data_IF_501153180604
#
_entry.id   IF_501153180604
#
_cell.length_a   1.000
_cell.length_b   1.000
_cell.length_c   1.000
_cell.angle_alpha   90.00
_cell.angle_beta   90.00
_cell.angle_gamma   90.00
#
_symmetry.space_group_name_H-M   'P 1'
#
loop_
_entity.id
_entity.type
_entity.pdbx_description
1 polymer ?
#
# COMPACT_ATOMS: atom_id res chain seq x y z
N UNK A 1 33.58 77.11 -31.56
CA UNK A 1 32.49 76.09 -31.34
C UNK A 1 32.66 74.81 -31.13
N UNK A 2 31.81 74.08 -30.61
CA UNK A 2 32.45 72.46 -29.78
C UNK A 2 32.85 72.52 -28.50
N UNK A 3 32.05 72.09 -27.47
CA UNK A 3 32.95 72.14 -25.54
C UNK A 3 33.50 70.99 -25.60
N UNK A 4 34.29 71.42 -24.82
CA UNK A 4 35.16 69.87 -23.97
C UNK A 4 34.43 69.32 -23.04
N UNK A 5 33.91 68.13 -23.28
CA UNK A 5 33.17 67.47 -22.05
C UNK A 5 33.67 66.35 -21.23
N UNK A 6 33.94 66.18 -20.27
CA UNK A 6 35.05 65.26 -19.45
C UNK A 6 34.48 63.82 -19.24
N UNK A 7 35.31 63.17 -19.26
CA UNK A 7 34.69 61.92 -18.48
C UNK A 7 35.02 61.36 -17.53
N UNK A 8 33.70 60.76 -16.44
CA UNK A 8 34.01 60.79 -15.61
C UNK A 8 34.00 58.87 -15.39
N UNK A 9 35.22 58.31 -14.48
CA UNK A 9 35.27 57.36 -14.49
C UNK A 9 34.42 56.67 -13.13
N UNK A 10 33.29 56.18 -13.49
CA UNK A 10 32.52 55.57 -12.49
C UNK A 10 33.23 54.35 -12.21
N UNK A 11 33.56 54.47 -11.16
CA UNK A 11 34.30 53.06 -10.52
C UNK A 11 33.16 52.00 -9.65
N UNK A 12 32.74 50.91 -10.40
CA UNK A 12 31.42 50.05 -9.51
C UNK A 12 32.22 49.05 -8.75
N UNK A 13 31.93 49.30 -7.48
CA UNK A 13 32.17 48.58 -6.51
C UNK A 13 31.18 47.34 -6.54
N UNK A 14 32.08 46.09 -6.72
CA UNK A 14 31.06 44.42 -6.64
C UNK A 14 31.11 44.61 -5.44
N UNK A 15 29.95 44.40 -4.52
CA UNK A 15 29.58 43.53 -3.61
C UNK A 15 29.55 42.26 -3.51
N UNK A 16 30.44 41.56 -3.10
CA UNK A 16 30.19 40.35 -3.30
C UNK A 16 30.21 39.78 -2.28
N UNK A 17 28.66 39.77 -1.89
CA UNK A 17 27.92 38.97 -1.15
C UNK A 17 28.36 37.49 -0.90
N UNK A 18 29.05 37.13 0.21
CA UNK A 18 29.38 35.42 0.23
C UNK A 18 28.14 34.73 1.07
N UNK A 19 27.60 34.37 0.21
CA UNK A 19 26.49 33.44 0.71
C UNK A 19 27.07 31.76 1.43
N UNK A 20 27.07 31.86 2.45
CA UNK A 20 27.22 30.68 2.88
C UNK A 20 26.60 29.46 2.53
N UNK A 21 27.37 28.38 2.31
CA UNK A 21 26.35 27.53 2.09
C UNK A 21 26.50 27.01 3.33
N UNK A 22 25.44 26.77 4.15
CA UNK A 22 25.32 26.11 5.29
C UNK A 22 24.48 25.00 4.32
N UNK A 23 25.56 23.82 5.11
CA UNK A 23 25.26 22.10 4.42
C UNK A 23 24.36 21.99 5.40
N UNK A 24 23.07 22.16 5.40
CA UNK A 24 21.50 21.66 5.93
C UNK A 24 21.96 20.23 6.20
N UNK A 25 22.50 19.88 7.56
CA UNK A 25 21.81 18.14 7.68
C UNK A 25 20.77 18.15 7.85
N UNK A 26 20.66 16.57 7.06
CA UNK A 26 19.26 15.96 7.19
C UNK A 26 18.82 15.54 8.37
N UNK A 27 17.65 16.34 8.90
CA UNK A 27 17.60 15.30 10.20
C UNK A 27 16.73 14.22 9.76
N UNK A 28 17.92 13.06 10.54
CA UNK A 28 17.67 12.03 10.82
C UNK A 28 16.35 11.56 11.86
N UNK A 29 15.31 11.89 10.90
CA UNK A 29 14.62 11.10 12.24
C UNK A 29 14.86 9.73 12.34
N UNK A 30 14.98 8.71 13.75
CA UNK A 30 15.61 7.72 13.33
C UNK A 30 14.04 6.61 13.06
N UNK A 31 14.44 6.15 11.98
CA UNK A 31 13.39 5.18 11.81
C UNK A 31 14.09 4.01 12.59
N UNK A 32 12.95 3.77 13.64
CA UNK A 32 13.27 2.56 14.96
C UNK A 32 13.07 1.58 13.51
N UNK A 33 14.25 0.91 13.63
CA UNK A 33 14.29 -0.46 12.60
C UNK A 33 13.30 -1.51 13.28
N UNK A 34 12.53 -2.46 12.35
CA UNK A 34 11.57 -2.64 12.43
C UNK A 34 12.00 -4.18 13.30
N UNK A 35 11.43 -5.37 14.69
CA UNK A 35 12.20 -5.73 15.18
C UNK A 35 12.40 -6.65 14.33
N UNK A 36 13.66 -7.42 14.75
CA UNK A 36 13.82 -8.93 13.72
C UNK A 36 13.79 -9.78 15.00
N UNK A 37 12.43 -10.90 14.45
CA UNK A 37 13.12 -12.02 15.02
C UNK A 37 14.10 -13.68 14.45
N UNK A 38 14.57 -13.70 15.50
CA UNK A 38 15.45 -14.94 14.63
C UNK A 38 14.87 -16.40 15.14
N UNK A 39 14.59 -16.99 14.65
CA UNK A 39 14.71 -18.12 14.83
C UNK A 39 15.86 -19.40 14.67
N UNK A 40 17.26 -19.58 15.58
CA UNK A 40 17.72 -20.51 15.52
C UNK A 40 16.76 -21.98 14.95
N UNK A 41 17.17 -22.72 14.35
CA UNK A 41 16.76 -24.06 14.00
C UNK A 41 18.38 -24.87 13.84
N UNK A 42 18.62 -25.59 14.57
CA UNK A 42 19.61 -25.97 15.20
C UNK A 42 19.90 -27.89 15.05
N UNK A 43 20.91 -28.73 14.08
CA UNK A 43 20.99 -29.50 14.05
C UNK A 43 21.70 -30.23 15.25
N UNK A 44 21.13 -31.30 15.86
CA UNK A 44 21.60 -32.26 17.00
C UNK A 44 21.18 -33.71 16.66
N UNK A 45 21.36 -34.01 15.40
CA UNK A 45 21.11 -35.31 14.87
C UNK A 45 22.07 -36.45 14.59
N UNK A 46 22.71 -37.31 14.63
CA UNK A 46 23.47 -38.31 14.68
C UNK A 46 24.65 -37.95 13.70
N UNK A 47 24.27 -37.68 12.50
CA UNK A 47 25.45 -37.33 11.54
C UNK A 47 26.17 -36.20 11.96
N UNK A 48 26.11 -35.05 12.67
CA UNK A 48 26.78 -33.55 13.71
C UNK A 48 27.88 -34.62 14.38
N UNK A 49 27.93 -35.86 14.56
CA UNK A 49 28.88 -36.54 15.20
C UNK A 49 30.26 -36.76 13.97
N UNK A 50 29.55 -37.22 12.52
CA UNK A 50 30.67 -37.14 11.70
C UNK A 50 31.79 -36.05 11.57
N UNK A 51 32.92 -36.68 11.25
CA UNK A 51 34.17 -36.00 11.01
C UNK A 51 33.99 -34.78 10.02
N UNK A 52 34.39 -33.48 9.96
CA UNK A 52 34.59 -32.45 9.41
C UNK A 52 35.75 -31.39 9.61
N UNK A 53 36.99 -32.08 8.32
CA UNK A 53 38.41 -31.69 8.66
C UNK A 53 38.91 -32.32 9.71
N UNK A 54 39.42 -31.90 10.82
CA UNK A 54 40.06 -32.65 11.87
C UNK A 54 39.30 -32.54 13.51
N UNK A 55 37.80 -32.15 13.09
CA UNK A 55 37.43 -32.19 14.21
C UNK A 55 35.74 -32.74 14.30
N UNK A 56 34.99 -33.10 14.83
CA UNK A 56 33.55 -33.22 14.59
C UNK A 56 32.83 -31.98 14.07
N UNK A 57 31.65 -32.61 13.42
CA UNK A 57 30.66 -31.33 12.78
C UNK A 57 30.16 -30.14 13.85
N UNK A 58 29.59 -31.16 14.94
CA UNK A 58 29.22 -30.43 16.08
C UNK A 58 30.27 -29.37 16.88
N UNK A 59 31.52 -30.08 17.01
CA UNK A 59 32.63 -28.96 17.77
C UNK A 59 32.90 -27.83 16.47
N UNK A 60 33.21 -28.09 15.34
CA UNK A 60 33.15 -26.74 14.41
C UNK A 60 31.94 -25.51 14.18
N UNK A 61 30.38 -26.25 14.50
CA UNK A 61 29.59 -25.75 14.77
C UNK A 61 29.45 -25.01 15.68
N UNK A 62 30.17 -25.27 17.13
CA UNK A 62 29.71 -25.00 18.32
C UNK A 62 30.87 -23.35 18.52
N UNK A 63 32.18 -23.95 17.86
CA UNK A 63 33.54 -22.91 17.44
C UNK A 63 32.43 -22.07 16.81
N UNK A 64 32.16 -21.39 16.18
CA UNK A 64 31.90 -20.81 15.11
C UNK A 64 30.23 -20.05 15.57
N UNK A 65 29.41 -20.44 16.01
CA UNK A 65 28.26 -19.89 16.53
C UNK A 65 28.15 -19.12 18.08
N UNK A 66 29.35 -19.29 18.76
CA UNK A 66 29.53 -18.77 20.02
C UNK A 66 29.86 -17.19 19.70
N UNK A 67 30.93 -17.16 18.62
CA UNK A 67 31.36 -15.08 18.49
C UNK A 67 30.35 -15.01 17.50
N UNK A 68 29.54 -15.69 17.11
CA UNK A 68 28.32 -15.37 15.78
C UNK A 68 27.37 -14.98 16.73
N UNK A 69 26.79 -15.52 17.41
CA UNK A 69 25.39 -14.88 18.64
C UNK A 69 26.16 -14.01 19.31
N UNK A 70 27.16 -14.10 20.21
CA UNK A 70 27.92 -12.46 20.62
C UNK A 70 28.03 -11.55 19.53
N UNK A 71 28.12 -11.59 18.30
CA UNK A 71 28.05 -10.36 17.14
C UNK A 71 26.31 -10.07 17.54
N UNK A 72 25.73 -10.70 16.93
CA UNK A 72 24.64 -10.47 16.51
C UNK A 72 23.47 -10.10 18.09
N UNK A 73 23.87 -10.35 18.55
CA UNK A 73 23.24 -9.92 20.83
C UNK A 73 23.88 -8.25 20.86
N UNK A 74 24.44 -7.62 20.07
CA UNK A 74 25.25 -5.96 19.93
C UNK A 74 24.32 -5.65 19.35
N UNK A 75 23.61 -6.24 18.35
CA UNK A 75 22.92 -5.61 17.08
C UNK A 75 20.99 -5.09 17.70
N UNK A 76 20.95 -3.73 17.64
CA UNK A 76 19.51 -3.25 18.29
C UNK A 76 18.40 -4.10 18.14
N UNK A 77 17.42 -3.94 18.43
CA UNK A 77 15.68 -4.84 17.98
C UNK A 77 16.00 -5.81 17.11
N UNK A 78 16.99 -6.71 17.88
CA UNK A 78 16.51 -8.50 17.95
C UNK A 78 16.30 -9.10 18.74
N UNK A 79 15.27 -10.10 18.82
CA UNK A 79 14.99 -11.12 19.54
C UNK A 79 15.16 -12.38 19.30
N UNK A 80 15.98 -13.26 19.65
CA UNK A 80 16.36 -14.24 19.27
C UNK A 80 15.69 -15.69 19.97
N UNK A 81 15.63 -17.12 19.83
CA UNK A 81 15.01 -18.32 19.92
C UNK A 81 15.77 -18.71 19.23
N UNK A 82 15.96 -20.43 20.10
CA UNK A 82 16.44 -21.78 19.50
C UNK A 82 15.54 -22.78 19.94
N UNK A 83 15.51 -23.26 18.55
CA UNK A 83 14.54 -24.83 17.93
C UNK A 83 16.12 -26.13 17.99
N UNK A 84 16.25 -27.06 18.20
CA UNK A 84 16.87 -28.33 18.47
C UNK A 84 16.02 -29.46 17.83
N UNK A 85 16.35 -30.02 16.75
CA UNK A 85 16.01 -31.36 16.42
C UNK A 85 16.83 -32.42 16.81
N UNK A 86 16.54 -33.68 17.09
CA UNK A 86 17.23 -34.93 16.95
C UNK A 86 18.28 -35.39 18.04
N UNK A 87 18.51 -34.36 18.97
CA UNK A 87 18.95 -33.98 20.44
C UNK A 87 18.57 -34.70 21.75
N UNK A 88 17.42 -35.23 21.62
CA UNK A 88 16.74 -35.98 23.06
C UNK A 88 16.84 -37.73 22.46
N UNK A 89 16.16 -38.07 21.16
CA UNK A 89 15.60 -39.36 21.02
C UNK A 89 17.00 -40.34 20.25
N UNK A 90 17.84 -41.00 20.57
CA UNK A 90 18.38 -41.58 19.84
C UNK A 90 18.28 -42.99 18.54
N UNK A 91 19.28 -42.71 17.73
CA UNK A 91 18.43 -43.45 16.27
C UNK A 91 19.42 -44.88 16.42
N UNK A 92 18.86 -46.03 15.91
CA UNK A 92 17.50 -46.31 15.42
C UNK A 92 16.66 -46.18 17.33
N UNK A 93 15.66 -46.98 17.33
CA UNK A 93 14.57 -46.22 16.36
C UNK A 93 14.28 -45.39 15.72
N UNK A 94 13.61 -44.47 14.66
CA UNK A 94 13.89 -43.06 13.55
C UNK A 94 12.53 -42.30 14.64
N UNK A 95 12.49 -41.17 14.91
CA UNK A 95 11.87 -40.35 15.68
C UNK A 95 11.56 -38.70 15.06
N UNK A 96 10.62 -38.69 14.22
CA UNK A 96 9.98 -37.62 13.64
C UNK A 96 9.67 -36.51 14.64
N UNK A 97 9.59 -36.86 16.07
CA UNK A 97 8.91 -35.90 16.78
C UNK A 97 10.07 -35.62 17.59
N UNK A 98 11.30 -35.57 17.30
CA UNK A 98 12.52 -34.96 18.16
C UNK A 98 12.86 -33.69 17.45
N UNK A 99 11.94 -32.86 17.85
CA UNK A 99 12.02 -31.17 17.69
C UNK A 99 11.51 -30.31 18.80
N UNK A 100 12.21 -29.52 19.41
CA UNK A 100 11.80 -28.93 20.61
C UNK A 100 12.07 -27.37 20.62
N UNK A 101 11.31 -26.64 21.27
CA UNK A 101 11.78 -24.92 21.47
C UNK A 101 12.96 -25.08 22.29
N UNK A 102 13.89 -25.14 22.65
CA UNK A 102 14.58 -25.08 23.83
C UNK A 102 14.94 -24.11 24.43
N UNK A 103 15.24 -22.74 23.88
CA UNK A 103 15.11 -21.08 23.92
C UNK A 103 14.01 -20.51 23.31
N UNK A 104 12.68 -20.04 24.44
CA UNK A 104 11.88 -19.10 23.81
C UNK A 104 12.61 -17.72 23.27
N UNK A 105 11.60 -17.18 22.33
CA UNK A 105 11.86 -15.47 21.68
C UNK A 105 12.12 -14.58 23.29
N UNK A 106 13.71 -13.91 23.67
CA UNK A 106 13.67 -13.16 24.39
C UNK A 106 14.57 -12.21 23.90
N UNK A 107 14.86 -10.95 24.66
CA UNK A 107 15.85 -9.98 25.00
C UNK A 107 16.70 -10.69 25.69
N UNK A 108 18.55 -10.00 25.20
CA UNK A 108 19.42 -10.74 25.63
C UNK A 108 19.46 -12.28 26.27
N UNK A 109 18.95 -13.01 25.91
CA UNK A 109 18.70 -14.74 26.32
C UNK A 109 19.98 -15.28 25.01
N UNK A 110 21.27 -14.75 25.24
CA UNK A 110 22.39 -15.28 24.28
C UNK A 110 22.73 -16.32 24.86
N UNK A 111 23.45 -16.04 26.64
CA UNK A 111 23.78 -16.90 27.27
C UNK A 111 23.16 -18.46 27.48
N UNK A 112 21.49 -18.32 27.58
CA UNK A 112 20.83 -19.05 27.51
C UNK A 112 20.60 -20.18 26.02
N UNK A 113 20.84 -19.68 24.97
CA UNK A 113 20.99 -20.30 23.57
C UNK A 113 22.30 -21.26 23.88
N UNK A 114 23.54 -20.07 24.37
CA UNK A 114 24.88 -20.85 24.14
C UNK A 114 25.10 -22.33 24.64
N UNK A 115 24.32 -21.84 26.43
CA UNK A 115 24.42 -23.07 27.32
C UNK A 115 23.68 -24.30 26.65
N UNK A 116 22.58 -24.20 26.26
CA UNK A 116 21.81 -25.15 25.02
C UNK A 116 22.75 -25.81 24.19
N UNK A 117 23.62 -25.25 23.20
CA UNK A 117 24.12 -25.28 22.02
C UNK A 117 25.40 -25.71 22.43
N UNK A 118 26.09 -25.94 23.60
CA UNK A 118 27.68 -26.06 24.28
C UNK A 118 27.01 -27.60 25.14
N UNK A 119 25.93 -27.50 26.03
CA UNK A 119 25.84 -28.75 26.99
C UNK A 119 24.85 -30.35 26.08
N UNK A 120 24.50 -29.56 24.53
CA UNK A 120 23.62 -30.81 23.85
C UNK A 120 24.37 -32.17 23.72
N UNK A 121 24.00 -33.11 22.86
CA UNK A 121 24.53 -34.25 22.25
C UNK A 121 24.12 -35.00 21.76
N UNK A 122 24.52 -34.74 20.19
CA UNK A 122 23.82 -35.33 18.89
C UNK A 122 23.29 -36.49 19.23
N UNK A 123 22.37 -37.27 18.65
CA UNK A 123 22.29 -38.70 18.77
C UNK A 123 20.66 -39.38 17.72
N UNK A 124 19.89 -38.30 17.26
CA UNK A 124 18.59 -38.93 16.67
C UNK A 124 18.70 -38.57 15.49
N UNK A 125 17.32 -38.22 14.62
CA UNK A 125 17.05 -38.37 13.50
C UNK A 125 17.34 -36.43 12.93
N UNK A 126 16.58 -36.43 11.72
CA UNK A 126 16.48 -34.88 10.76
C UNK A 126 15.72 -34.57 10.38
N UNK A 127 14.43 -34.08 11.31
CA UNK A 127 13.34 -34.05 10.80
C UNK A 127 13.02 -32.60 10.63
N UNK A 128 13.59 -31.80 9.10
CA UNK A 128 13.75 -30.64 9.11
C UNK A 128 12.20 -29.97 9.13
N UNK A 129 12.01 -30.77 7.76
CA UNK A 129 9.87 -29.99 7.91
C UNK A 129 9.11 -29.71 8.81
N UNK A 130 9.17 -30.97 9.80
CA UNK A 130 8.44 -30.38 11.02
C UNK A 130 9.36 -29.66 11.83
N UNK A 131 10.37 -29.52 11.69
CA UNK A 131 11.15 -28.23 12.53
C UNK A 131 10.78 -26.99 11.79
N UNK A 132 10.86 -26.84 10.56
CA UNK A 132 10.26 -25.68 10.38
C UNK A 132 8.81 -25.58 10.85
N UNK A 133 7.71 -26.90 10.93
CA UNK A 133 6.60 -26.21 11.06
C UNK A 133 5.97 -25.89 12.11
N UNK A 134 6.85 -26.39 13.04
CA UNK A 134 6.78 -25.81 14.31
C UNK A 134 7.76 -24.63 14.52
N UNK A 135 8.65 -24.34 14.39
CA UNK A 135 9.31 -23.18 14.39
C UNK A 135 8.34 -21.82 13.82
N UNK A 136 7.86 -21.97 12.59
CA UNK A 136 7.06 -20.93 11.90
C UNK A 136 5.94 -20.95 13.39
N UNK A 137 5.24 -21.97 14.20
CA UNK A 137 4.24 -21.51 15.24
C UNK A 137 5.24 -21.04 16.64
N UNK A 138 6.25 -20.91 16.85
CA UNK A 138 7.20 -20.63 17.89
C UNK A 138 7.09 -19.27 17.92
N UNK A 139 6.84 -18.29 16.90
CA UNK A 139 7.20 -16.92 16.25
C UNK A 139 5.57 -16.35 17.52
N UNK A 140 6.11 -15.43 18.03
CA UNK A 140 4.79 -14.56 18.38
C UNK A 140 4.17 -13.82 17.25
N UNK A 141 2.67 -13.94 17.49
CA UNK A 141 1.18 -13.55 16.59
C UNK A 141 1.28 -11.74 16.59
N UNK A 142 2.26 -11.07 16.43
CA UNK A 142 2.37 -9.99 15.87
C UNK A 142 2.86 -9.76 14.73
N UNK A 143 2.21 -8.89 14.03
CA UNK A 143 2.69 -9.12 12.29
C UNK A 143 3.77 -7.93 11.99
N UNK A 144 4.36 -6.93 13.06
CA UNK A 144 5.22 -5.99 13.17
C UNK A 144 6.89 -6.61 12.90
N UNK A 145 6.53 -7.78 13.66
CA UNK A 145 8.11 -7.91 13.37
C UNK A 145 8.36 -8.75 12.08
N UNK A 146 9.72 -8.99 11.71
CA UNK A 146 10.45 -9.38 10.70
C UNK A 146 11.27 -11.30 11.32
N UNK A 147 9.90 -11.85 10.90
CA UNK A 147 10.21 -13.15 11.35
C UNK A 147 10.92 -14.20 10.56
N UNK A 148 12.39 -14.50 10.85
CA UNK A 148 13.40 -14.95 9.97
C UNK A 148 13.82 -16.50 10.72
N UNK A 149 13.88 -17.34 9.83
CA UNK A 149 14.53 -18.58 9.96
C UNK A 149 16.12 -19.28 9.69
N UNK A 150 17.06 -18.69 10.12
CA UNK A 150 18.09 -19.67 10.48
C UNK A 150 18.07 -21.57 10.27
N UNK A 151 18.30 -22.01 9.52
CA UNK A 151 18.56 -23.24 9.81
C UNK A 151 19.53 -23.70 9.63
N UNK A 152 20.64 -24.86 10.57
CA UNK A 152 22.11 -24.68 10.73
C UNK A 152 21.86 -26.35 10.45
N UNK A 153 22.69 -27.28 9.79
CA UNK A 153 22.41 -28.54 9.60
C UNK A 153 23.58 -28.81 8.42
N UNK A 154 23.86 -30.43 8.97
CA UNK A 154 24.71 -30.85 7.80
C UNK A 154 24.19 -31.88 7.01
N UNK A 155 22.47 -31.71 7.12
CA UNK A 155 21.98 -33.25 6.44
C UNK A 155 20.86 -32.83 5.73
N UNK A 156 20.44 -33.97 5.14
CA UNK A 156 18.78 -33.62 4.26
C UNK A 156 17.95 -34.49 4.81
N UNK A 157 16.49 -34.65 4.64
CA UNK A 157 15.42 -34.55 5.53
C UNK A 157 15.58 -36.45 5.78
N UNK A 158 15.70 -36.46 6.60
CA UNK A 158 15.37 -38.17 7.05
C UNK A 158 13.78 -38.37 7.29
N UNK A 159 12.71 -37.89 7.66
CA UNK A 159 11.27 -38.29 7.97
C UNK A 159 10.09 -37.96 6.96
N UNK A 160 10.63 -38.07 5.36
CA UNK A 160 9.36 -38.57 4.32
C UNK A 160 8.70 -37.02 4.42
N UNK A 161 9.36 -35.76 5.01
CA UNK A 161 8.81 -34.66 4.59
C UNK A 161 9.26 -33.82 3.50
N UNK A 162 8.77 -32.36 2.92
CA UNK A 162 9.12 -32.11 1.95
C UNK A 162 9.16 -30.44 2.89
N UNK A 163 10.82 -30.03 3.00
CA UNK A 163 11.10 -28.94 3.47
C UNK A 163 10.87 -27.64 2.39
N UNK A 164 10.92 -28.23 1.54
CA UNK A 164 10.23 -26.61 0.41
C UNK A 164 8.66 -26.66 0.18
N UNK A 165 7.95 -27.46 0.42
CA UNK A 165 6.56 -27.35 0.62
C UNK A 165 5.96 -26.69 2.27
N UNK A 166 6.62 -26.64 2.57
CA UNK A 166 6.46 -26.53 3.52
C UNK A 166 7.01 -25.09 4.30
N UNK A 167 8.37 -24.68 3.86
CA UNK A 167 8.53 -23.47 3.66
C UNK A 167 7.73 -22.59 2.80
N UNK A 168 7.36 -23.38 1.41
CA UNK A 168 6.99 -22.30 0.64
C UNK A 168 5.55 -22.11 0.95
N UNK A 169 4.62 -22.90 2.05
CA UNK A 169 3.23 -22.81 2.75
C UNK A 169 3.47 -21.57 3.83
N UNK A 170 4.69 -21.61 4.64
CA UNK A 170 4.88 -20.64 5.92
C UNK A 170 5.19 -19.11 5.18
N UNK A 171 5.81 -19.05 3.87
CA UNK A 171 6.10 -17.83 3.06
C UNK A 171 4.54 -17.07 3.04
N UNK A 172 3.82 -18.53 2.38
CA UNK A 172 2.34 -17.85 1.63
C UNK A 172 1.39 -17.31 3.23
N UNK A 173 1.73 -17.81 4.07
CA UNK A 173 1.17 -17.36 5.40
C UNK A 173 1.60 -16.81 6.00
N UNK A 174 2.94 -15.60 5.36
CA UNK A 174 3.02 -14.78 6.40
C UNK A 174 3.46 -15.06 7.45
N UNK A 175 4.23 -16.29 7.92
CA UNK A 175 4.51 -16.51 8.90
C UNK A 175 6.05 -16.66 9.46
N UNK A 176 7.10 -16.93 8.40
CA UNK A 176 8.23 -16.73 8.01
C UNK A 176 8.35 -15.38 6.25
N UNK A 177 9.32 -15.26 6.80
CA UNK A 177 10.05 -14.98 5.25
C UNK A 177 11.23 -15.87 4.93
N UNK A 178 11.68 -15.81 3.71
CA UNK A 178 12.48 -16.54 3.08
C UNK A 178 13.76 -17.17 4.06
N UNK A 179 13.67 -18.62 4.34
CA UNK A 179 14.83 -18.83 5.35
C UNK A 179 15.87 -18.64 4.78
N UNK A 180 16.67 -18.63 5.90
CA UNK A 180 18.23 -18.73 5.66
C UNK A 180 18.70 -19.97 6.24
N UNK A 181 19.52 -20.84 5.10
CA UNK A 181 19.69 -22.48 5.45
C UNK A 181 21.31 -23.00 5.34
N UNK A 182 22.06 -23.17 6.16
CA UNK A 182 23.56 -22.73 6.51
C UNK A 182 23.76 -24.14 6.51
N UNK A 183 24.25 -25.07 5.35
CA UNK A 183 25.28 -26.83 5.30
C UNK A 183 26.69 -26.52 6.12
N UNK A 184 26.79 -27.13 7.07
CA UNK A 184 27.75 -27.26 8.19
C UNK A 184 28.49 -28.69 7.01
N UNK A 185 29.64 -29.10 6.25
CA UNK A 185 30.29 -29.80 6.22
C UNK A 185 29.37 -30.89 5.08
N UNK A 186 28.76 -30.12 3.87
CA UNK A 186 27.83 -30.96 3.33
C UNK A 186 28.05 -31.27 2.19
N UNK A 187 27.67 -32.39 1.12
CA UNK A 187 27.39 -32.50 0.25
C UNK A 187 27.89 -31.56 -0.99
N UNK A 188 28.10 -31.82 -2.38
CA UNK A 188 28.01 -31.17 -3.61
C UNK A 188 26.56 -30.58 -4.01
N UNK A 189 25.61 -31.40 -3.91
CA UNK A 189 24.41 -31.59 -4.01
C UNK A 189 23.33 -30.80 -2.81
N UNK A 190 23.69 -30.38 -1.72
CA UNK A 190 23.12 -29.77 -0.72
C UNK A 190 22.55 -28.44 -1.44
N UNK A 191 22.75 -27.31 -2.01
CA UNK A 191 22.95 -26.41 -2.50
C UNK A 191 20.94 -26.55 -3.40
N UNK A 192 21.39 -27.58 -4.32
CA UNK A 192 20.48 -28.37 -5.44
C UNK A 192 19.05 -28.75 -4.35
N UNK A 193 18.89 -29.39 -3.53
CA UNK A 193 18.26 -29.79 -2.58
C UNK A 193 17.51 -28.70 -2.04
N UNK A 194 18.47 -27.81 -1.07
CA UNK A 194 17.39 -26.79 -0.05
C UNK A 194 16.93 -25.40 -1.26
N UNK A 195 17.40 -25.26 -2.35
CA UNK A 195 16.99 -23.94 -3.41
C UNK A 195 15.93 -23.41 -3.22
N UNK A 196 14.77 -24.56 -3.37
CA UNK A 196 13.33 -24.28 -3.06
C UNK A 196 12.67 -23.99 -1.73
N UNK A 197 13.62 -24.20 -0.84
CA UNK A 197 12.94 -23.90 0.48
C UNK A 197 13.50 -22.99 1.14
N UNK A 198 14.73 -21.96 0.52
CA UNK A 198 15.71 -20.82 1.45
C UNK A 198 16.56 -19.95 0.65
N UNK A 199 17.16 -19.42 1.15
CA UNK A 199 18.33 -18.56 0.74
C UNK A 199 19.83 -19.96 1.27
N UNK A 200 20.18 -20.95 0.20
CA UNK A 200 20.91 -21.59 1.10
C UNK A 200 22.88 -21.08 0.71
N UNK A 201 23.07 -21.79 1.95
CA UNK A 201 24.53 -21.32 2.19
C UNK A 201 25.44 -22.35 2.13
N UNK A 202 26.26 -22.97 2.02
CA UNK A 202 27.37 -24.37 2.19
C UNK A 202 28.57 -23.59 2.51
N UNK A 203 29.59 -23.90 3.64
CA UNK A 203 30.76 -23.95 4.26
C UNK A 203 31.27 -25.26 3.44
N UNK A 204 32.41 -25.50 2.82
CA UNK A 204 33.05 -26.02 2.54
C UNK A 204 34.51 -26.60 3.34
N UNK A 205 35.09 -25.66 3.87
CA UNK A 205 35.87 -25.81 5.08
C UNK A 205 35.19 -25.18 6.37
N UNK A 206 35.93 -25.39 7.55
CA UNK A 206 36.26 -25.24 8.68
C UNK A 206 36.24 -23.22 8.97
N UNK A 207 36.73 -22.44 8.31
CA UNK A 207 37.31 -21.22 8.04
C UNK A 207 36.26 -20.35 7.19
N UNK A 208 35.74 -21.41 6.25
CA UNK A 208 34.59 -20.45 5.37
C UNK A 208 33.01 -20.35 6.58
N UNK A 209 33.35 -20.88 7.68
CA UNK A 209 31.88 -21.59 8.04
C UNK A 209 31.51 -20.02 8.50
N UNK A 210 32.08 -18.92 9.57
CA UNK A 210 31.68 -18.30 10.22
C UNK A 210 31.50 -16.95 9.39
N UNK A 211 32.39 -16.86 8.12
CA UNK A 211 32.22 -15.41 6.98
C UNK A 211 30.30 -15.90 6.26
N UNK A 212 30.24 -17.07 6.22
CA UNK A 212 29.48 -17.40 5.76
C UNK A 212 28.04 -16.82 6.55
N UNK A 213 27.90 -17.23 7.98
CA UNK A 213 26.96 -17.11 8.73
C UNK A 213 26.99 -15.50 9.04
N UNK A 214 28.03 -14.64 9.13
CA UNK A 214 28.00 -13.61 8.87
C UNK A 214 27.07 -12.81 7.43
N UNK A 215 27.59 -13.63 6.17
CA UNK A 215 27.25 -12.95 4.83
C UNK A 215 25.50 -13.13 5.10
N UNK A 216 25.32 -14.29 5.43
CA UNK A 216 23.56 -14.76 6.04
C UNK A 216 23.02 -13.66 6.40
N UNK A 217 23.11 -13.34 7.73
CA UNK A 217 23.07 -12.62 8.89
C UNK A 217 22.77 -10.68 8.13
N UNK A 218 23.84 -10.43 7.40
CA UNK A 218 24.06 -9.36 6.43
C UNK A 218 22.83 -9.64 5.57
N UNK A 219 22.66 -10.34 4.87
CA UNK A 219 21.41 -10.48 3.67
C UNK A 219 20.22 -10.55 4.37
N UNK A 220 20.24 -11.12 5.55
CA UNK A 220 18.81 -11.11 6.50
C UNK A 220 18.61 -9.67 6.87
N UNK A 221 19.50 -8.70 7.28
CA UNK A 221 19.66 -7.50 8.29
C UNK A 221 19.42 -6.23 7.04
N UNK A 222 19.73 -6.38 5.76
CA UNK A 222 20.50 -5.59 5.27
C UNK A 222 18.79 -4.68 4.54
N UNK A 223 18.63 -3.13 4.90
CA UNK A 223 17.65 -2.81 3.97
C UNK A 223 17.80 -2.23 2.74
N UNK A 224 17.02 -1.89 1.66
CA UNK A 224 17.60 -1.98 0.27
C UNK A 224 17.14 -0.24 0.24
N UNK A 225 17.59 0.33 -0.55
CA UNK A 225 17.19 1.84 -0.87
C UNK A 225 16.18 1.29 -2.07
N UNK A 226 14.87 2.00 -2.08
CA UNK A 226 14.11 2.40 -3.58
C UNK A 226 13.71 3.88 -3.38
N UNK A 227 13.63 4.16 -4.85
CA UNK A 227 12.59 5.42 -4.82
C UNK A 227 11.64 5.07 -5.81
N UNK A 228 10.48 5.43 -5.36
CA UNK A 228 9.29 5.41 -5.96
C UNK A 228 8.79 7.03 -7.18
N UNK A 229 8.98 6.92 -7.89
CA UNK A 229 8.89 8.37 -9.35
C UNK A 229 7.69 7.97 -9.82
N UNK A 230 6.58 8.79 -9.44
CA UNK A 230 5.05 8.92 -9.59
C UNK A 230 5.54 9.70 -10.84
N UNK A 231 4.91 9.37 -11.51
CA UNK A 231 4.91 9.93 -13.20
C UNK A 231 3.83 10.71 -13.59
N UNK A 232 4.14 11.94 -14.20
CA UNK A 232 2.71 12.67 -15.02
C UNK A 232 2.76 12.64 -16.39
N UNK A 233 1.89 13.21 -16.62
CA UNK A 233 1.02 12.99 -18.04
C UNK A 233 2.53 12.99 -19.36
N UNK A 234 3.51 14.04 -18.81
CA UNK A 234 4.52 13.87 -19.34
C UNK A 234 5.56 13.33 -18.96
N UNK A 235 5.63 12.24 -18.15
CA UNK A 235 6.36 10.80 -17.84
C UNK A 235 7.46 11.79 -17.15
N UNK A 236 7.13 13.24 -16.04
CA UNK A 236 8.03 13.51 -15.57
C UNK A 236 7.29 13.32 -13.71
N UNK A 237 8.77 13.07 -13.18
CA UNK A 237 8.13 12.90 -11.71
C UNK A 237 8.25 13.94 -11.21
N UNK A 238 6.77 14.35 -11.27
CA UNK A 238 6.45 15.69 -10.49
C UNK A 238 4.95 15.29 -9.33
N UNK A 239 4.26 13.80 -10.22
CA UNK A 239 3.71 13.93 -8.84
C UNK A 239 3.97 13.35 -7.11
N UNK A 240 3.33 13.77 -6.24
CA UNK A 240 3.37 13.67 -5.24
C UNK A 240 2.36 14.11 -4.08
N UNK A 241 3.00 13.23 -2.96
CA UNK A 241 1.63 13.50 -1.52
C UNK A 241 0.66 12.61 -1.66
N UNK A 242 0.70 11.44 -2.76
CA UNK A 242 -0.12 10.74 -3.24
C UNK A 242 0.00 8.74 -1.54
N UNK A 243 -0.75 8.73 -1.14
CA UNK A 243 -0.44 7.52 0.02
C UNK A 243 -0.35 6.55 -1.23
N UNK A 244 0.75 5.39 -0.58
CA UNK A 244 1.14 4.12 -1.29
C UNK A 244 1.35 3.54 -0.11
N UNK A 245 0.59 1.65 -1.22
CA UNK A 245 0.69 0.49 0.04
C UNK A 245 1.39 -0.34 -0.80
N UNK A 246 2.22 -0.46 -0.20
CA UNK A 246 3.23 -2.16 -0.56
C UNK A 246 2.62 -3.34 0.09
N UNK A 247 1.97 -3.72 -0.67
CA UNK A 247 1.94 -5.15 -0.60
C UNK A 247 2.92 -6.20 -1.19
N UNK A 248 2.99 -7.55 0.01
CA UNK A 248 4.07 -8.71 -0.68
C UNK A 248 3.32 -9.77 -1.77
N UNK A 249 3.79 -9.19 -2.86
CA UNK A 249 3.36 -10.05 -4.16
C UNK A 249 3.05 -11.12 -4.05
N UNK A 250 3.78 -12.24 -3.31
CA UNK A 250 3.68 -13.68 -3.03
C UNK A 250 2.28 -14.05 -1.79
N UNK A 251 1.35 -13.43 -1.07
CA UNK A 251 0.73 -13.57 -0.05
C UNK A 251 -0.17 -12.50 0.01
N UNK A 252 0.00 -11.36 -0.26
CA UNK A 252 -1.12 -10.17 -0.64
C UNK A 252 -0.68 -9.28 0.66
N UNK A 253 0.21 -9.48 1.30
CA UNK A 253 -0.37 -9.38 3.23
C UNK A 253 0.69 -7.73 2.57
N UNK A 254 0.18 -6.85 3.43
CA UNK A 254 0.39 -5.26 3.56
C UNK A 254 1.54 -5.47 4.24
N UNK A 255 3.26 -4.65 3.94
CA UNK A 255 4.02 -4.80 3.90
C UNK A 255 4.32 -3.07 4.72
N UNK A 256 4.41 -2.47 3.81
CA UNK A 256 4.44 -1.15 4.06
C UNK A 256 3.08 -0.13 3.60
N UNK A 257 3.07 1.12 4.68
CA UNK A 257 2.69 2.55 4.08
C UNK A 257 3.12 3.81 3.90
N UNK A 258 3.32 4.24 3.02
CA UNK A 258 4.19 5.69 3.33
C UNK A 258 3.02 6.63 2.22
N UNK A 259 3.53 8.11 2.44
CA UNK A 259 2.70 9.15 1.58
C UNK A 259 4.02 9.25 0.51
N UNK A 260 3.79 9.67 -0.15
CA UNK A 260 4.91 9.51 -1.33
C UNK A 260 5.42 10.75 -1.10
N UNK A 261 6.51 11.63 -1.37
CA UNK A 261 7.23 12.92 -1.21
C UNK A 261 8.41 13.20 -2.27
N UNK A 262 8.37 14.34 -3.31
CA UNK A 262 8.97 14.85 -3.80
C UNK A 262 10.09 15.91 -3.25
N UNK A 263 11.22 15.43 -2.49
CA UNK A 263 12.19 16.18 -1.73
C UNK A 263 12.59 17.14 -2.42
N UNK A 264 13.12 17.53 -3.61
CA UNK A 264 13.67 18.15 -4.46
C UNK A 264 12.99 18.08 -5.67
N UNK A 265 12.88 18.61 -6.77
CA UNK A 265 12.21 19.12 -7.71
C UNK A 265 12.85 17.62 -9.01
N UNK A 266 12.20 16.67 -9.66
CA UNK A 266 12.14 15.74 -9.89
C UNK A 266 12.95 14.22 -9.01
N UNK A 267 13.52 14.74 -8.04
CA UNK A 267 13.43 13.55 -7.14
C UNK A 267 13.25 13.12 -5.88
N UNK A 268 12.69 11.85 -5.79
CA UNK A 268 11.47 11.18 -4.58
C UNK A 268 12.47 11.03 -3.47
N UNK A 269 11.56 11.16 -1.97
CA UNK A 269 12.37 10.10 -0.88
C UNK A 269 13.06 8.99 -1.14
N UNK A 270 13.92 8.44 -0.59
CA UNK A 270 15.10 6.95 -0.55
C UNK A 270 13.92 6.20 0.49
N UNK A 271 13.46 5.36 -0.11
CA UNK A 271 12.62 4.16 1.11
C UNK A 271 13.39 3.32 1.39
N UNK A 272 13.48 2.97 2.43
CA UNK A 272 14.69 1.45 2.96
C UNK A 272 13.86 0.21 3.21
N UNK A 273 13.58 -0.56 2.75
CA UNK A 273 12.62 -1.53 2.63
C UNK A 273 12.96 -2.92 2.76
N UNK A 274 12.95 -3.95 3.06
CA UNK A 274 13.30 -5.25 3.12
C UNK A 274 13.49 -6.00 1.66
N UNK A 275 14.56 -6.16 1.52
CA UNK A 275 14.90 -7.27 0.13
C UNK A 275 14.26 -8.25 0.18
N UNK A 276 14.20 -8.97 0.87
CA UNK A 276 13.40 -10.66 1.36
C UNK A 276 11.98 -10.43 0.36
N UNK A 277 11.57 -9.57 0.39
CA UNK A 277 9.99 -9.66 -0.06
C UNK A 277 9.68 -9.01 -1.93
N UNK A 278 9.65 -9.92 -2.63
CA UNK A 278 8.82 -9.08 -3.89
C UNK A 278 7.40 -8.50 -3.87
N UNK A 279 7.42 -6.84 -4.07
CA UNK A 279 6.28 -5.78 -3.79
C UNK A 279 5.73 -5.48 -4.98
N UNK A 280 4.28 -5.68 -4.92
CA UNK A 280 3.33 -4.51 -5.57
C UNK A 280 3.15 -3.45 -4.67
N UNK A 281 3.27 -2.30 -5.40
CA UNK A 281 2.81 -1.20 -5.27
C UNK A 281 1.96 -0.87 -5.61
N UNK A 282 0.46 -0.30 -4.69
CA UNK A 282 -0.95 0.08 -5.02
C UNK A 282 -0.60 1.95 -4.45
N UNK A 283 -0.32 2.43 -5.78
CA UNK A 283 -0.44 4.25 -5.75
C UNK A 283 -2.14 4.62 -5.36
N UNK A 284 -2.47 5.13 -4.09
CA UNK A 284 -3.96 5.62 -3.93
C UNK A 284 -4.33 6.81 -4.20
N UNK A 285 -3.83 6.66 -6.13
CA UNK A 285 -4.77 7.86 -6.41
C UNK A 285 -6.34 7.50 -7.12
N UNK A 286 -7.01 8.33 -7.78
CA UNK A 286 -8.59 8.15 -8.05
C UNK A 286 -8.61 7.63 -9.36
N UNK A 287 -9.15 6.70 -10.01
CA UNK A 287 -8.64 5.66 -9.69
C UNK A 287 -7.92 5.42 -9.30
N UNK A 288 -7.71 3.84 -8.11
CA UNK A 288 -6.38 3.92 -7.92
C UNK A 288 -5.09 3.19 -8.84
N UNK A 289 -3.88 3.23 -9.02
CA UNK A 289 -2.77 2.25 -9.38
C UNK A 289 -1.60 1.59 -9.03
N UNK A 290 -1.87 0.61 -10.05
CA UNK A 290 -0.97 -0.26 -9.38
C UNK A 290 0.79 -0.43 -10.22
N UNK A 291 1.89 -0.60 -9.32
CA UNK A 291 2.70 -1.08 -10.32
C UNK A 291 3.11 -2.63 -10.96
N UNK A 292 4.08 -2.62 -11.43
CA UNK A 292 4.41 -4.20 -11.92
C UNK A 292 5.27 -4.63 -10.83
N UNK A 293 5.82 -5.98 -10.80
CA UNK A 293 6.14 -6.68 -9.78
C UNK A 293 7.81 -5.80 -9.69
N UNK A 294 7.79 -5.69 -8.24
CA UNK A 294 9.03 -4.68 -7.90
C UNK A 294 9.98 -5.96 -7.19
N UNK A 295 11.17 -6.30 -7.75
CA UNK A 295 11.72 -7.39 -6.88
C UNK A 295 13.18 -6.47 -6.72
N UNK A 296 13.90 -6.36 -5.69
CA UNK A 296 14.83 -5.76 -5.04
C UNK A 296 15.93 -6.95 -5.03
N UNK A 297 17.47 -5.98 -5.61
CA UNK A 297 18.85 -6.79 -5.17
C UNK A 297 18.94 -6.00 -3.81
N UNK A 298 19.22 -6.95 -2.68
CA UNK A 298 19.87 -6.73 -1.41
C UNK A 298 20.96 -5.59 -1.60
N UNK A 299 21.06 -4.37 -0.58
CA UNK A 299 21.79 -3.46 -0.51
C UNK A 299 22.10 -2.68 -2.13
N UNK A 300 21.37 -2.70 -3.02
CA UNK A 300 21.25 -1.98 -4.55
C UNK A 300 20.61 -0.87 -4.96
N UNK A 301 20.54 0.30 -4.81
CA UNK A 301 19.94 1.01 -4.91
C UNK A 301 19.25 0.89 -6.17
N UNK A 302 17.42 0.50 -5.80
CA UNK A 302 16.51 0.63 -6.80
C UNK A 302 15.47 1.66 -7.46
N UNK A 303 14.74 1.82 -8.63
CA UNK A 303 14.33 2.91 -9.24
C UNK A 303 12.70 2.00 -9.66
N UNK A 304 11.16 2.36 -9.01
CA UNK A 304 10.24 2.40 -9.78
C UNK A 304 9.34 3.22 -10.18
N UNK A 305 8.98 2.94 -11.26
CA UNK A 305 8.68 4.36 -12.06
C UNK A 305 7.27 4.08 -12.34
N UNK A 306 6.08 4.47 -11.84
CA UNK A 306 4.57 4.32 -12.09
C UNK A 306 4.24 5.54 -12.85
N UNK A 307 3.22 5.54 -13.62
CA UNK A 307 2.86 6.32 -14.47
C UNK A 307 1.32 6.58 -13.70
N UNK A 308 1.17 7.89 -13.52
CA UNK A 308 -0.34 8.38 -12.16
C UNK A 308 -0.49 9.80 -12.78
N UNK A 309 -0.56 10.36 -14.21
CA UNK A 309 -1.01 11.17 -14.66
C UNK A 309 -2.15 11.64 -14.31
N UNK A 310 -2.28 12.99 -13.15
CA UNK A 310 -3.32 13.52 -12.52
C UNK A 310 -4.33 15.00 -13.49
N UNK A 311 -4.69 14.91 -13.01
CA UNK A 311 -5.74 16.29 -13.48
C UNK A 311 -6.83 16.64 -12.05
N UNK A 312 -7.41 17.77 -12.01
CA UNK A 312 -8.69 18.23 -11.03
C UNK A 312 -9.95 18.17 -12.03
N UNK A 313 -10.78 17.98 -11.13
CA UNK A 313 -12.34 18.01 -11.42
C UNK A 313 -13.02 18.93 -10.18
N UNK A 314 -13.87 19.82 -10.61
CA UNK A 314 -14.69 20.47 -9.66
C UNK A 314 -15.79 21.20 -10.71
N UNK A 315 -16.75 20.55 -10.00
CA UNK A 315 -18.28 21.17 -10.58
C UNK A 315 -18.79 22.58 -9.33
N UNK A 316 -18.73 23.70 -10.33
CA UNK A 316 -18.77 24.89 -9.96
C UNK A 316 -19.96 24.96 -9.75
N UNK A 317 -20.86 25.64 -8.68
CA UNK A 317 -21.86 25.79 -7.82
C UNK A 317 -22.38 27.06 -9.08
N UNK A 318 -23.66 27.50 -9.03
CA UNK A 318 -24.26 28.40 -9.54
C UNK A 318 -24.01 29.88 -8.63
N UNK A 319 -23.36 31.11 -8.95
CA UNK A 319 -22.89 31.95 -8.10
C UNK A 319 -24.54 32.69 -7.27
N UNK A 320 -24.34 32.98 -5.70
CA UNK A 320 -24.54 33.14 -4.73
C UNK A 320 -25.70 32.12 -4.36
N UNK A 321 -25.46 30.81 -5.06
CA UNK A 321 -26.42 29.71 -4.31
C UNK A 321 -25.96 28.57 -3.58
N UNK A 322 -25.25 29.62 -2.62
CA UNK A 322 -24.64 28.63 -1.32
C UNK A 322 -25.35 27.17 -1.06
N UNK A 323 -26.79 27.27 -0.91
CA UNK A 323 -27.26 25.93 -0.54
C UNK A 323 -26.76 24.86 -2.38
N UNK A 324 -26.12 24.72 -2.99
CA UNK A 324 -25.44 24.39 -3.75
C UNK A 324 -24.39 23.48 -3.28
N UNK A 325 -23.05 23.70 -2.69
CA UNK A 325 -22.36 23.77 -2.16
C UNK A 325 -22.70 22.01 -1.13
N UNK A 326 -23.71 22.07 -1.13
CA UNK A 326 -24.15 20.66 -0.57
C UNK A 326 -24.58 19.47 -1.00
N UNK A 327 -24.65 19.99 -2.51
CA UNK A 327 -25.21 18.66 -3.86
C UNK A 327 -23.73 18.09 -4.01
N UNK A 328 -24.60 16.48 -4.17
CA UNK A 328 -23.11 15.65 -4.42
C UNK A 328 -23.22 15.05 -5.93
N UNK A 329 -21.79 14.54 -6.21
CA UNK A 329 -21.62 14.87 -7.79
C UNK A 329 -20.96 13.60 -7.52
N UNK A 330 -21.93 12.53 -8.11
CA UNK A 330 -21.07 10.83 -8.25
C UNK A 330 -20.44 10.88 -9.99
N UNK A 331 -18.74 10.60 -9.58
CA UNK A 331 -18.08 10.18 -10.54
C UNK A 331 -18.25 8.67 -10.97
N UNK A 332 -17.86 8.77 -12.16
CA UNK A 332 -17.41 7.17 -12.58
C UNK A 332 -16.60 7.79 -14.06
N UNK A 333 -16.13 6.51 -14.56
CA UNK A 333 -15.68 6.26 -15.05
C UNK A 333 -16.30 6.79 -17.03
N UNK A 334 -15.79 6.92 -17.93
CA UNK A 334 -16.59 6.83 -18.95
C UNK A 334 -17.16 5.54 -19.31
N UNK A 335 -18.07 5.40 -19.89
CA UNK A 335 -19.44 4.13 -20.26
C UNK A 335 -19.33 2.91 -18.84
N UNK A 336 -18.93 3.75 -17.98
CA UNK A 336 -18.82 2.39 -16.27
C UNK A 336 -19.83 2.91 -15.95
N UNK A 337 -20.55 2.08 -15.06
CA UNK A 337 -22.00 2.41 -14.17
C UNK A 337 -21.47 2.54 -12.84
N UNK A 338 -19.77 1.79 -12.22
CA UNK A 338 -19.46 1.99 -11.21
C UNK A 338 -18.89 3.03 -10.34
N UNK A 339 -19.73 3.71 -9.80
CA UNK A 339 -18.96 4.95 -8.64
C UNK A 339 -17.74 4.77 -8.45
N UNK A 340 -16.87 5.58 -9.06
CA UNK A 340 -15.67 6.04 -8.17
C UNK A 340 -15.57 6.85 -6.91
N UNK A 341 -16.06 7.36 -7.55
CA UNK A 341 -16.33 8.80 -6.22
C UNK A 341 -17.17 9.55 -6.12
N UNK A 342 -17.82 10.07 -5.07
CA UNK A 342 -18.79 10.66 -4.70
C UNK A 342 -18.52 12.06 -3.79
N UNK A 343 -17.94 13.39 -4.28
CA UNK A 343 -17.29 14.62 -4.04
C UNK A 343 -18.41 15.10 -4.26
N UNK A 344 -18.46 16.70 -3.14
CA UNK A 344 -19.49 17.54 -3.48
C UNK A 344 -19.54 18.96 -4.49
N UNK A 345 -20.27 19.53 -4.83
CA UNK A 345 -20.23 20.51 -5.55
C UNK A 345 -19.30 21.51 -4.70
N UNK A 346 -18.41 22.48 -5.69
CA UNK A 346 -17.74 23.22 -5.27
C UNK A 346 -16.10 22.53 -4.00
N UNK A 347 -16.65 21.21 -4.26
CA UNK A 347 -14.67 20.36 -4.13
C UNK A 347 -14.32 20.39 -5.34
N UNK A 348 -12.41 20.51 -5.35
CA UNK A 348 -12.14 20.40 -6.02
C UNK A 348 -10.92 19.08 -5.69
N UNK A 349 -11.30 18.04 -6.81
CA UNK A 349 -10.77 16.84 -6.08
C UNK A 349 -9.65 15.85 -7.63
N UNK A 350 -8.55 15.48 -7.02
CA UNK A 350 -7.85 15.15 -8.31
C UNK A 350 -7.98 13.69 -8.83
N UNK A 351 -8.25 13.40 -9.73
CA UNK A 351 -8.31 12.09 -10.79
C UNK A 351 -6.83 12.34 -11.67
N UNK A 352 -7.04 10.45 -11.85
CA UNK A 352 -6.19 9.91 -13.41
C UNK A 352 -6.71 11.04 -14.11
N UNK A 353 -5.56 11.29 -15.31
CA UNK A 353 -6.61 11.70 -16.74
C UNK A 353 -7.13 10.72 -17.41
N UNK A 354 -8.48 11.49 -18.13
CA UNK A 354 -9.22 10.48 -18.89
C UNK A 354 -10.73 11.49 -19.20
N UNK A 355 -11.44 9.92 -19.47
CA UNK A 355 -12.79 10.36 -19.65
C UNK A 355 -14.06 10.07 -18.69
N UNK A 356 -14.56 10.47 -18.21
CA UNK A 356 -15.87 10.62 -16.72
C UNK A 356 -16.98 10.55 -17.14
N UNK A 357 -18.01 10.46 -16.82
CA UNK A 357 -19.69 10.61 -16.60
C UNK A 357 -19.62 11.25 -15.09
N UNK A 358 -20.52 12.02 -15.01
CA UNK A 358 -20.67 12.64 -14.00
C UNK A 358 -22.30 12.84 -13.54
N UNK A 359 -22.53 12.51 -12.50
CA UNK A 359 -24.16 12.50 -11.94
C UNK A 359 -24.42 13.68 -10.83
N UNK A 360 -25.10 14.63 -11.05
CA UNK A 360 -25.26 15.49 -10.26
C UNK A 360 -26.63 15.27 -9.55
N UNK A 361 -26.88 15.50 -8.20
CA UNK A 361 -27.87 15.92 -7.64
C UNK A 361 -29.28 16.70 -7.38
N UNK A 362 -28.84 17.36 -8.29
CA UNK A 362 -29.26 18.76 -9.23
C UNK A 362 -31.19 17.96 -9.26
N UNK A 363 -32.31 18.66 -9.23
CA UNK A 363 -33.39 18.38 -9.70
C UNK A 363 -34.28 19.07 -10.52
N UNK A 364 -34.22 18.31 -11.93
CA UNK A 364 -33.81 16.62 -12.20
C UNK A 364 -32.47 16.01 -12.03
N UNK A 365 -31.84 15.25 -11.97
CA UNK A 365 -30.67 15.14 -12.17
C UNK A 365 -30.01 15.87 -12.61
N UNK A 366 -28.57 15.92 -13.23
CA UNK A 366 -27.87 16.14 -14.64
C UNK A 366 -27.15 15.78 -14.79
N UNK A 367 -26.39 15.26 -16.01
CA UNK A 367 -25.97 14.50 -16.46
C UNK A 367 -24.42 15.06 -17.09
N UNK A 368 -23.60 14.62 -17.51
CA UNK A 368 -22.69 15.39 -17.93
C UNK A 368 -21.43 13.95 -18.77
N UNK A 369 -21.77 13.46 -20.17
CA UNK A 369 -20.95 12.24 -20.33
C UNK A 369 -19.75 12.68 -21.02
N UNK A 370 -18.50 12.20 -21.10
CA UNK A 370 -17.01 11.84 -21.15
C UNK A 370 -16.72 12.78 -21.20
N UNK A 371 -16.75 13.34 -19.87
CA UNK A 371 -15.85 14.74 -19.61
C UNK A 371 -14.41 14.37 -19.26
N UNK A 372 -13.59 15.08 -20.17
CA UNK A 372 -11.91 14.59 -20.47
C UNK A 372 -11.72 15.65 -19.17
N UNK A 373 -10.81 14.70 -18.55
CA UNK A 373 -10.04 15.18 -17.15
C UNK A 373 -8.47 15.47 -17.62
N UNK A 374 -7.84 16.32 -17.87
CA UNK A 374 -6.62 16.81 -18.21
C UNK A 374 -5.48 17.17 -17.16
N UNK A 375 -4.18 16.57 -17.48
CA UNK A 375 -3.27 17.08 -16.53
C UNK A 375 -3.16 18.08 -16.22
N UNK A 376 -2.41 18.67 -15.03
CA UNK A 376 -2.39 19.89 -14.66
C UNK A 376 -3.17 20.75 -14.31
N UNK A 377 -4.37 20.79 -15.07
CA UNK A 377 -5.31 21.78 -15.18
C UNK A 377 -6.49 21.30 -14.41
N UNK A 378 -7.56 22.41 -14.56
CA UNK A 378 -8.78 21.74 -13.26
C UNK A 378 -9.83 22.21 -14.32
N UNK A 379 -10.31 20.66 -15.10
CA UNK A 379 -11.84 20.74 -15.37
C UNK A 379 -12.76 21.42 -14.56
N UNK A 380 -13.73 22.25 -15.39
CA UNK A 380 -14.68 22.81 -14.13
C UNK A 380 -15.87 23.07 -14.87
N UNK A 381 -16.80 22.19 -14.65
CA UNK A 381 -18.16 22.01 -14.94
C UNK A 381 -19.40 22.72 -14.13
N UNK A 382 -19.66 23.82 -15.05
CA UNK A 382 -20.50 24.74 -14.24
C UNK A 382 -21.83 24.51 -14.41
N UNK A 383 -22.36 24.42 -13.22
CA UNK A 383 -24.23 23.90 -13.53
C UNK A 383 -24.87 25.02 -13.78
N UNK A 384 -26.15 25.14 -14.19
CA UNK A 384 -27.15 26.08 -14.48
C UNK A 384 -27.62 26.84 -13.00
N UNK A 385 -28.05 27.65 -12.85
CA UNK A 385 -28.68 28.67 -11.79
C UNK A 385 -30.27 27.63 -11.97
N UNK A 386 -30.84 26.88 -11.20
CA UNK A 386 -31.90 26.29 -11.05
C UNK A 386 -32.86 27.98 -10.80
N UNK A 387 -34.21 27.76 -11.84
CA UNK A 387 -35.45 28.30 -11.49
C UNK A 387 -36.23 27.82 -10.58
N UNK A 388 -36.62 28.80 -9.71
CA UNK A 388 -37.87 28.47 -8.37
C UNK A 388 -39.33 28.74 -9.31
N UNK A 389 -40.12 27.48 -9.03
CA UNK A 389 -41.14 27.19 -9.32
C UNK A 389 -42.08 27.33 -7.90
N UNK A 390 -43.27 27.61 -7.94
CA UNK A 390 -43.89 28.21 -6.88
C UNK A 390 -45.73 27.70 -7.05
N UNK A 391 -46.09 26.78 -6.59
CA UNK A 391 -47.13 26.17 -7.06
C UNK A 391 -48.22 26.67 -6.00
N UNK A 392 -49.49 27.35 -6.65
CA UNK A 392 -50.16 28.17 -6.17
C UNK A 392 -51.60 27.11 -5.97
N UNK A 393 -51.66 26.60 -4.80
CA UNK A 393 -53.06 25.77 -4.53
C UNK A 393 -53.14 25.78 -2.91
N UNK A 394 -54.34 25.97 -2.99
CA UNK A 394 -55.01 25.88 -1.44
C UNK A 394 -55.23 24.41 -0.82
N UNK A 395 -55.88 23.67 -1.98
CA UNK A 395 -56.59 22.17 -1.40
C UNK A 395 -55.00 20.61 -1.33
N UNK A 396 -55.20 19.80 -0.21
CA UNK A 396 -54.57 18.56 -0.48
C UNK A 396 -55.07 17.71 -1.85
N UNK A 397 -54.07 17.34 -2.42
CA UNK A 397 -54.33 16.55 -3.94
C UNK A 397 -52.71 15.97 -4.26
N UNK A 398 -53.06 15.04 -5.16
CA UNK A 398 -52.02 14.60 -5.84
C UNK A 398 -51.14 14.85 -6.83
N UNK A 399 -50.16 15.05 -7.30
CA UNK A 399 -49.74 15.35 -8.25
C UNK A 399 -48.15 15.13 -8.74
N UNK A 400 -47.09 15.37 -9.67
CA UNK A 400 -46.27 15.13 -10.28
C UNK A 400 -45.68 16.24 -11.30
N UNK A 401 -44.47 16.63 -10.83
CA UNK A 401 -43.49 17.25 -12.03
C UNK A 401 -42.75 16.31 -12.88
N UNK A 402 -42.56 16.80 -14.08
CA UNK A 402 -42.13 16.06 -15.33
C UNK A 402 -41.75 16.97 -16.63
N UNK A 403 -40.09 16.62 -16.60
CA UNK A 403 -39.67 17.04 -17.55
C UNK A 403 -39.68 16.62 -19.19
N UNK A 404 -40.19 17.81 -19.82
CA UNK A 404 -40.94 17.58 -21.34
C UNK A 404 -39.80 17.24 -22.08
N UNK A 405 -39.70 15.88 -22.87
CA UNK A 405 -38.54 15.83 -23.76
C UNK A 405 -38.30 15.49 -25.13
N UNK A 406 -39.87 16.00 -25.43
CA UNK A 406 -41.10 16.12 -26.43
C UNK A 406 -41.44 14.82 -26.73
N UNK A 407 -40.74 13.73 -26.77
CA UNK A 407 -41.66 12.08 -27.08
C UNK A 407 -41.33 11.84 -25.20
N UNK A 408 -41.06 12.14 -24.78
CA UNK A 408 -41.13 11.45 -23.26
C UNK A 408 -41.58 12.48 -22.03
N UNK A 409 -42.26 12.32 -21.42
CA UNK A 409 -42.26 12.84 -20.05
C UNK A 409 -41.74 12.07 -18.74
N UNK A 410 -40.50 12.81 -18.55
CA UNK A 410 -39.27 12.28 -17.81
C UNK A 410 -39.71 12.43 -16.55
N UNK A 411 -39.95 11.49 -14.97
CA UNK A 411 -40.52 12.21 -13.76
C UNK A 411 -39.35 12.68 -13.19
N UNK A 412 -39.66 14.23 -12.28
CA UNK A 412 -38.52 14.80 -11.78
C UNK A 412 -39.00 14.61 -9.98
N UNK A 413 -40.54 15.01 -10.02
CA UNK A 413 -40.42 14.79 -8.47
C UNK A 413 -41.90 15.00 -7.78
N UNK A 414 -42.52 13.76 -7.40
CA UNK A 414 -43.95 14.41 -6.99
C UNK A 414 -44.13 15.60 -5.99
N UNK A 415 -45.56 15.87 -6.19
CA UNK A 415 -45.88 17.25 -5.34
C UNK A 415 -46.19 16.64 -3.80
N UNK A 416 -45.81 17.69 -2.31
CA UNK A 416 -46.75 16.71 -1.43
C UNK A 416 -48.10 16.92 -1.26
N UNK A 417 -48.56 16.03 -0.75
CA UNK A 417 -49.98 15.88 -0.45
C UNK A 417 -51.08 17.29 -0.34
N UNK A 418 -50.25 17.21 0.79
CA UNK A 418 -50.68 18.90 1.64
C UNK A 418 -49.14 19.52 1.46
N UNK A 419 -49.72 21.15 0.64
CA UNK A 419 -48.43 22.15 0.71
C UNK A 419 -47.75 22.45 1.54
N UNK A 420 -46.68 22.58 1.70
CA UNK A 420 -45.68 22.81 2.38
C UNK A 420 -45.08 24.28 2.23
N UNK A 421 -45.31 25.03 3.36
CA UNK A 421 -44.74 26.95 3.11
C UNK A 421 -45.37 26.99 2.24
N UNK A 422 -44.51 27.77 0.96
CA UNK A 422 -44.74 28.22 0.08
C UNK A 422 -45.43 26.95 -1.28
N UNK A 423 -45.16 25.77 -1.12
CA UNK A 423 -44.90 24.76 -1.95
C UNK A 423 -44.02 25.08 -3.13
N UNK A 424 -43.01 25.36 -3.54
CA UNK A 424 -41.75 25.87 -4.23
C UNK A 424 -40.71 24.77 -4.35
N UNK A 425 -40.21 24.95 -5.55
CA UNK A 425 -38.91 23.78 -5.75
C UNK A 425 -38.29 24.84 -6.83
N UNK A 426 -36.75 24.27 -6.24
CA UNK A 426 -35.57 24.56 -7.53
C UNK A 426 -35.58 23.59 -8.79
N UNK A 427 -35.39 24.02 -9.94
CA UNK A 427 -35.60 22.93 -10.97
C UNK A 427 -34.68 23.74 -11.84
N UNK A 428 -33.66 22.98 -12.46
CA UNK A 428 -32.86 23.29 -13.44
C UNK A 428 -33.84 23.70 -14.87
N UNK A 429 -32.65 24.45 -15.90
CA UNK A 429 -33.16 25.14 -16.86
C UNK A 429 -34.05 24.04 -17.75
N UNK A 430 -35.41 24.12 -18.24
CA UNK A 430 -35.75 23.68 -18.89
C UNK A 430 -37.67 23.43 -19.35
N UNK A 431 -37.91 22.69 -19.93
CA UNK A 431 -39.47 22.73 -20.53
C UNK A 431 -40.05 21.68 -19.14
N UNK A 432 -41.22 22.12 -18.56
CA UNK A 432 -41.73 20.99 -17.57
C UNK A 432 -43.22 21.10 -18.11
N UNK A 433 -43.80 20.14 -17.14
CA UNK A 433 -45.31 19.61 -17.32
C UNK A 433 -45.59 19.50 -15.78
N UNK A 434 -46.49 19.93 -14.99
CA UNK A 434 -47.29 19.40 -13.70
C UNK A 434 -48.43 18.53 -14.23
N UNK A 435 -48.68 17.45 -13.49
CA UNK A 435 -50.15 16.97 -13.30
C UNK A 435 -50.52 17.30 -12.07
N UNK A 436 -52.25 17.64 -11.97
CA UNK A 436 -52.58 17.45 -10.60
C UNK A 436 -53.70 17.36 -10.39
N UNK A 437 -54.39 16.85 -9.30
CA UNK A 437 -55.86 16.79 -8.89
C UNK A 437 -56.20 16.53 -7.62
N UNK A 438 -57.33 17.84 -7.12
CA UNK A 438 -57.47 17.36 -5.62
C UNK A 438 -57.92 16.02 -5.02
N UNK A 439 -57.58 16.03 -3.77
CA UNK A 439 -57.23 14.70 -3.35
C UNK A 439 -59.01 14.32 -3.19
N UNK A 440 -60.22 14.74 -2.98
CA UNK A 440 -61.61 15.10 -2.85
C UNK A 440 -62.04 14.44 -3.97
N UNK A 441 -61.33 14.70 -5.46
CA UNK A 441 -61.61 14.58 -6.48
C UNK A 441 -61.55 12.88 -6.71
N UNK A 442 -62.21 12.14 -7.38
CA UNK A 442 -62.26 10.53 -7.55
C UNK A 442 -62.35 10.22 -9.36
N UNK A 443 -62.54 11.00 -10.24
CA UNK A 443 -62.60 11.09 -11.17
C UNK A 443 -61.18 11.40 -11.70
N UNK A 444 -60.27 10.88 -12.80
CA UNK A 444 -58.78 10.92 -13.30
C UNK A 444 -59.32 12.15 -14.19
N UNK A 445 -60.32 12.40 -14.63
CA UNK A 445 -60.53 13.35 -16.04
C UNK A 445 -60.44 14.53 -15.66
N UNK A 446 -60.41 14.52 -14.10
CA UNK A 446 -60.50 15.89 -13.61
C UNK A 446 -59.04 16.62 -13.40
N UNK A 447 -57.80 15.56 -13.43
CA UNK A 447 -56.60 15.71 -13.71
C UNK A 447 -56.29 17.46 -14.25
N UNK A 448 -55.54 18.70 -13.77
CA UNK A 448 -54.75 19.59 -14.86
C UNK A 448 -53.63 19.05 -15.14
N UNK A 449 -53.50 19.69 -16.41
CA UNK A 449 -51.83 19.77 -16.46
C UNK A 449 -51.42 21.05 -17.18
N UNK A 450 -50.42 21.51 -16.71
CA UNK A 450 -49.84 22.95 -17.00
C UNK A 450 -48.51 22.70 -17.57
N UNK A 451 -48.57 23.59 -18.38
CA UNK A 451 -46.62 23.36 -19.38
C UNK A 451 -46.15 24.98 -18.62
N UNK A 452 -44.81 24.54 -18.47
CA UNK A 452 -43.96 25.95 -17.69
C UNK A 452 -42.43 25.93 -17.95
N UNK A 453 -41.86 26.54 -19.00
CA UNK A 453 -40.46 26.73 -18.94
C UNK A 453 -40.05 27.57 -17.49
N UNK A 454 -38.96 26.97 -17.30
CA UNK A 454 -38.10 27.15 -16.41
C UNK A 454 -36.40 27.68 -17.03
N UNK A 455 -36.06 29.48 -16.63
CA UNK A 455 -34.91 29.47 -17.25
C UNK A 455 -33.87 30.15 -16.11
N UNK A 456 -33.09 29.88 -16.55
CA UNK A 456 -31.58 30.01 -15.49
C UNK A 456 -31.82 31.33 -14.81
N UNK A 457 -32.22 31.39 -12.93
CA UNK A 457 -32.23 32.01 -12.44
C UNK A 457 -33.65 32.27 -11.91
N UNK A 458 -34.78 31.96 -13.03
CA UNK A 458 -36.06 32.31 -12.80
C UNK A 458 -36.56 32.14 -11.69
N UNK A 459 -38.17 33.18 -11.80
CA UNK A 459 -39.18 32.81 -11.28
C UNK A 459 -40.33 32.39 -11.41
N UNK A 460 -41.12 31.69 -11.42
CA UNK A 460 -42.35 31.65 -11.91
C UNK A 460 -43.68 30.66 -10.59
N UNK A 461 -44.56 31.77 -10.82
CA UNK A 461 -45.96 30.99 -9.98
C UNK A 461 -46.74 29.91 -10.94
N UNK A 462 -47.23 28.89 -10.63
CA UNK A 462 -48.60 28.36 -11.49
C UNK A 462 -49.23 28.15 -10.74
N UNK A 463 -50.44 28.78 -10.78
CA UNK A 463 -51.86 28.12 -10.30
C UNK A 463 -52.20 26.73 -10.58
N UNK A 464 -52.59 26.26 -9.50
CA UNK A 464 -53.29 25.05 -9.57
C UNK A 464 -54.61 25.17 -8.67
N UNK A 465 -55.68 25.03 -9.69
CA UNK A 465 -57.44 25.46 -9.16
C UNK A 465 -57.89 24.14 -9.40
#
# INVERSE_FOLDING_TARGET
MRFISKSIIVLCISIFLHASLGAQEYINVPRVAPLTRILFIFDGSMSMIGMWENRSKIEVARSVLVPFLDSISKIPNIEMALRVYGNRSPVPPQDCGDTYLEVPFGKNNVTEILKIILEMKPKGTTPIARSLELGAKDFPKDSAARNIVFLITDGIEACDGDPCAISRELQKKGAILKPFIIGVGTDINFEEVFKCAGNVFSAKTELEFLPILHTAMEKALVTTPLQVYLLDAYKKPRETDVPMTFYDNSNGFIRYNFVHSVIKPAEPDILFIDPLVTYKIKVHTMPPVFSDTVVLEPGKHTIVRIPVPQGYLMVERPFGMSTFSSLQTIVRRADDMNTLNTQLVNDKFKYICGRYDLEIFTLPRTYYYGVEIKPDETTTIKLPAPGRVTFNRSQQGYGAIYIDRNTDLEFVTNLDIVPKGNDSFLLQPGKYVVVWREKKETDTEKSIYVNFDISSGSSKFIPLK
#
